data_IF_266901118480
#
_entry.id   IF_266901118480
#
_cell.length_a   1.000
_cell.length_b   1.000
_cell.length_c   1.000
_cell.angle_alpha   90.00
_cell.angle_beta   90.00
_cell.angle_gamma   90.00
#
_symmetry.space_group_name_H-M   'P 1'
#
loop_
_entity.id
_entity.type
_entity.pdbx_description
1 polymer ?
#
# COMPACT_ATOMS: atom_id res chain seq x y z
N UNK A 1 7.89 -9.67 -15.51
CA UNK A 1 8.89 -9.05 -14.17
C UNK A 1 8.08 -7.71 -13.99
N UNK A 2 7.62 -7.33 -13.16
CA UNK A 2 7.41 -6.44 -12.55
C UNK A 2 8.43 -5.83 -11.60
N UNK A 3 9.20 -4.98 -11.82
CA UNK A 3 10.05 -4.14 -10.67
C UNK A 3 9.33 -3.63 -9.70
N UNK A 4 8.09 -3.00 -9.38
CA UNK A 4 7.27 -2.95 -8.67
C UNK A 4 5.92 -3.25 -8.50
N UNK A 5 5.15 -4.14 -7.41
CA UNK A 5 4.13 -4.92 -7.08
C UNK A 5 2.82 -3.75 -6.89
N UNK A 6 2.14 -2.76 -7.04
CA UNK A 6 1.55 -2.28 -6.88
C UNK A 6 0.04 -2.84 -5.81
N UNK A 7 -0.13 -2.56 -4.74
CA UNK A 7 -1.16 -3.46 -3.70
C UNK A 7 -2.46 -2.29 -3.37
N UNK A 8 -3.72 -2.37 -4.13
CA UNK A 8 -4.78 -1.62 -3.90
C UNK A 8 -5.49 -1.37 -2.98
N UNK A 9 -6.38 -1.58 -1.85
CA UNK A 9 -7.20 -2.22 -1.39
C UNK A 9 -8.46 -1.07 -0.53
N UNK A 10 -9.59 -0.88 -1.75
CA UNK A 10 -10.59 -0.17 -1.23
C UNK A 10 -11.99 -0.96 -1.47
N UNK A 11 -13.23 -0.18 -0.90
CA UNK A 11 -14.02 -0.20 -1.27
C UNK A 11 -14.71 0.49 -2.32
N UNK A 12 -14.66 1.87 -1.68
CA UNK A 12 -15.11 3.23 -2.72
C UNK A 12 -13.87 3.67 -3.91
N UNK A 13 -12.99 2.95 -4.64
CA UNK A 13 -12.03 3.11 -5.56
C UNK A 13 -11.27 4.05 -4.74
N UNK A 14 -11.47 4.96 -4.48
CA UNK A 14 -10.27 6.04 -3.62
C UNK A 14 -9.22 5.68 -3.75
N UNK A 15 -8.47 4.39 -2.86
CA UNK A 15 -7.32 3.56 -2.93
C UNK A 15 -6.69 3.28 -4.45
N UNK A 16 -7.60 2.75 -5.32
CA UNK A 16 -7.53 2.42 -6.51
C UNK A 16 -6.70 3.45 -7.29
N UNK A 17 -7.74 4.65 -7.58
CA UNK A 17 -7.23 5.56 -8.29
C UNK A 17 -6.09 6.36 -7.87
N UNK A 18 -5.34 6.10 -6.63
CA UNK A 18 -4.52 6.69 -6.07
C UNK A 18 -3.41 5.87 -6.19
N UNK A 19 -3.38 4.50 -6.55
CA UNK A 19 -2.49 3.07 -6.78
C UNK A 19 -2.18 3.55 -8.62
N UNK A 20 -3.37 3.39 -9.08
CA UNK A 20 -3.04 4.32 -10.62
C UNK A 20 -1.98 5.15 -11.18
N UNK A 21 -2.22 5.90 -10.16
CA UNK A 21 -1.89 7.57 -10.22
C UNK A 21 -0.05 7.29 -9.90
N UNK A 22 0.26 6.54 -8.77
CA UNK A 22 1.18 5.99 -8.14
C UNK A 22 1.69 5.04 -9.35
N UNK A 23 1.39 3.98 -10.00
CA UNK A 23 2.17 3.74 -11.13
C UNK A 23 2.41 4.28 -12.37
N UNK A 24 1.68 5.25 -12.73
CA UNK A 24 1.78 5.80 -14.38
C UNK A 24 3.21 6.55 -13.37
N UNK A 25 3.63 7.16 -12.84
CA UNK A 25 4.62 8.07 -12.11
C UNK A 25 5.80 7.18 -12.07
N UNK A 26 5.70 5.76 -11.46
CA UNK A 26 6.93 4.98 -11.59
C UNK A 26 6.89 4.64 -13.10
N UNK A 27 6.12 4.12 -14.04
CA UNK A 27 6.54 4.00 -15.42
C UNK A 27 6.92 5.42 -15.98
N UNK A 28 6.25 6.09 -15.86
CA UNK A 28 7.26 7.45 -15.99
C UNK A 28 8.90 7.56 -15.78
N UNK A 29 9.12 7.06 -14.72
CA UNK A 29 10.60 6.96 -14.46
C UNK A 29 10.91 6.02 -14.72
N UNK A 30 10.86 5.28 -15.52
CA UNK A 30 11.52 3.88 -16.16
C UNK A 30 11.27 3.20 -15.79
N UNK A 31 10.22 2.83 -14.31
CA UNK A 31 9.87 1.33 -14.03
C UNK A 31 9.22 0.41 -14.08
N UNK A 32 8.97 -0.61 -14.28
CA UNK A 32 7.53 -1.67 -14.70
C UNK A 32 7.07 -2.06 -13.66
N UNK A 33 5.87 -1.41 -13.12
CA UNK A 33 4.67 -1.90 -12.58
C UNK A 33 3.57 -2.68 -12.60
N UNK A 34 2.96 -3.20 -11.55
CA UNK A 34 1.81 -3.77 -11.67
C UNK A 34 0.96 -3.94 -10.87
N UNK A 35 -0.75 -2.93 -10.61
CA UNK A 35 -1.60 -2.28 -10.10
C UNK A 35 -2.71 -4.36 -9.62
N UNK A 36 -2.19 -4.32 -8.64
CA UNK A 36 -3.51 -5.27 -8.17
C UNK A 36 -4.08 -5.01 -7.00
N UNK A 37 -5.67 -5.22 -7.50
CA UNK A 37 -7.00 -4.75 -6.52
C UNK A 37 -7.15 -5.88 -5.84
N UNK A 38 -6.97 -5.87 -4.39
CA UNK A 38 -7.09 -7.04 -3.23
C UNK A 38 -6.92 -8.58 -3.52
N UNK A 39 -5.32 -8.53 -4.04
CA UNK A 39 -4.39 -9.69 -4.61
C UNK A 39 -4.90 -10.92 -3.43
N UNK A 40 -4.51 -12.11 -3.36
CA UNK A 40 -4.24 -13.20 -2.89
C UNK A 40 -2.30 -12.84 -2.42
N UNK A 41 -1.86 -13.67 -1.32
CA UNK A 41 -0.77 -14.08 -1.29
C UNK A 41 -0.36 -14.65 -1.99
N UNK A 42 -1.14 -15.64 -2.64
CA UNK A 42 -0.66 -16.91 -3.50
C UNK A 42 -0.50 -15.84 -5.06
N UNK A 43 -0.99 -14.76 -5.34
CA UNK A 43 -0.61 -13.99 -6.57
C UNK A 43 0.57 -13.10 -6.76
N UNK A 44 0.92 -12.80 -5.00
CA UNK A 44 2.38 -11.77 -4.65
C UNK A 44 3.45 -12.49 -4.56
N UNK A 45 4.29 -11.63 -5.57
CA UNK A 45 5.76 -11.87 -5.51
C UNK A 45 6.62 -11.38 -4.66
N UNK A 46 6.71 -12.81 -3.60
CA UNK A 46 7.38 -12.88 -2.33
C UNK A 46 9.09 -12.32 -2.07
N UNK A 47 9.21 -11.69 -3.47
CA UNK A 47 10.27 -11.23 -3.84
C UNK A 47 10.98 -9.83 -4.55
N UNK A 48 11.11 -8.87 -4.46
CA UNK A 48 10.88 -7.49 -5.27
C UNK A 48 10.38 -6.33 -4.07
N UNK A 49 9.56 -5.71 -5.08
CA UNK A 49 9.14 -4.37 -3.99
C UNK A 49 7.46 -3.98 -4.49
N UNK A 50 7.11 -3.89 -3.23
CA UNK A 50 5.77 -3.96 -2.96
C UNK A 50 5.14 -2.53 -2.52
N UNK A 51 3.84 -1.86 -3.21
CA UNK A 51 3.30 -0.77 -2.98
C UNK A 51 1.92 -1.29 -2.55
N UNK A 52 1.58 -0.59 -1.05
CA UNK A 52 0.31 -0.92 -0.34
C UNK A 52 -0.49 0.24 -0.40
N UNK A 53 -1.39 0.13 -1.07
CA UNK A 53 -2.30 1.78 -1.42
C UNK A 53 -3.78 1.20 -0.39
N UNK A 54 -4.19 1.66 0.53
CA UNK A 54 -5.28 0.96 1.57
C UNK A 54 -5.87 2.28 2.06
N UNK A 55 -7.36 2.57 1.64
CA UNK A 55 -8.22 3.31 2.15
C UNK A 55 -8.79 2.02 3.79
N UNK A 56 -8.79 3.32 4.88
CA UNK A 56 -9.07 3.16 6.41
C UNK A 56 -10.64 2.43 6.09
N UNK A 57 -11.21 1.41 6.70
CA UNK A 57 -13.01 1.78 6.50
C UNK A 57 -13.01 1.84 8.35
N UNK A 58 -14.25 2.52 8.52
CA UNK A 58 -15.05 2.90 9.79
C UNK A 58 -14.13 2.40 11.07
N UNK A 59 -13.97 1.80 11.57
CA UNK A 59 -13.41 2.00 12.93
C UNK A 59 -11.88 1.74 12.68
N UNK A 60 -11.08 1.74 11.87
CA UNK A 60 -9.88 1.54 11.69
C UNK A 60 -9.45 0.44 10.79
N UNK A 61 -10.63 -0.66 10.29
CA UNK A 61 -10.29 -1.81 9.89
C UNK A 61 -10.12 -1.40 8.04
N UNK A 62 -9.56 -2.79 7.58
CA UNK A 62 -8.96 -3.24 6.32
C UNK A 62 -10.16 -3.36 5.43
N UNK A 63 -10.37 -2.82 4.22
CA UNK A 63 -11.69 -3.23 3.57
C UNK A 63 -11.47 -4.52 2.94
N UNK A 64 -12.57 -5.14 2.46
CA UNK A 64 -12.76 -6.67 2.82
C UNK A 64 -12.07 -7.38 1.80
N UNK A 65 -11.34 -6.59 0.75
CA UNK A 65 -10.84 -6.61 -0.40
C UNK A 65 -9.40 -6.84 0.29
N UNK A 66 -8.91 -6.49 1.17
CA UNK A 66 -7.21 -6.47 1.56
C UNK A 66 -7.32 -7.45 2.77
N UNK A 67 -8.30 -7.47 3.89
CA UNK A 67 -8.95 -8.31 4.39
C UNK A 67 -8.01 -9.47 4.81
N UNK A 68 -8.39 -10.75 3.75
CA UNK A 68 -8.02 -11.85 3.35
C UNK A 68 -6.42 -11.84 3.06
N UNK A 69 -6.18 -11.13 2.18
CA UNK A 69 -4.48 -10.83 2.11
C UNK A 69 -3.59 -11.03 3.45
N UNK A 70 -4.23 -10.00 4.63
CA UNK A 70 -3.56 -9.49 5.93
C UNK A 70 -3.59 -11.10 6.66
N UNK A 71 -4.95 -11.92 6.64
CA UNK A 71 -4.99 -12.81 7.36
C UNK A 71 -4.12 -13.97 6.75
N UNK A 72 -3.93 -14.09 5.71
CA UNK A 72 -3.31 -14.87 4.86
C UNK A 72 -1.67 -14.61 4.85
N UNK A 73 -0.71 -13.65 5.22
CA UNK A 73 0.58 -13.32 5.44
C UNK A 73 0.45 -13.61 7.34
N UNK A 74 -0.57 -13.61 7.89
CA UNK A 74 -0.83 -14.16 9.21
C UNK A 74 -0.26 -15.72 9.61
N UNK A 75 -1.29 -16.67 9.03
CA UNK A 75 -1.40 -17.68 8.67
C UNK A 75 -0.05 -18.38 8.05
N UNK A 76 0.44 -17.64 6.86
CA UNK A 76 1.01 -18.71 5.82
C UNK A 76 2.81 -18.53 6.38
N UNK A 77 2.66 -16.94 7.49
CA UNK A 77 4.13 -16.43 7.29
C UNK A 77 5.17 -16.41 7.06
N UNK A 78 4.89 -16.34 5.65
CA UNK A 78 6.18 -16.02 4.38
C UNK A 78 6.92 -15.66 4.61
N UNK A 79 8.54 -16.16 4.62
CA UNK A 79 9.46 -15.14 4.67
C UNK A 79 9.17 -13.85 3.71
N UNK A 80 9.64 -12.59 4.02
CA UNK A 80 9.54 -11.38 3.43
C UNK A 80 10.95 -11.11 3.28
N UNK A 81 12.15 -11.35 3.67
CA UNK A 81 13.06 -10.78 3.51
C UNK A 81 14.16 -10.26 2.47
N UNK A 82 13.74 -10.21 1.45
CA UNK A 82 14.20 -9.79 0.24
C UNK A 82 12.68 -9.03 -0.65
N UNK A 83 11.86 -8.78 -0.18
CA UNK A 83 10.60 -8.06 -0.15
C UNK A 83 11.07 -6.66 0.48
N UNK A 84 10.95 -5.17 -0.28
CA UNK A 84 11.01 -3.98 -0.11
C UNK A 84 9.45 -3.63 -0.06
N UNK A 85 9.06 -2.98 0.87
CA UNK A 85 7.46 -2.25 0.78
C UNK A 85 7.30 -0.90 1.33
N UNK A 86 6.44 -0.31 0.27
CA UNK A 86 5.91 1.03 0.35
C UNK A 86 4.58 1.01 0.51
N UNK A 87 4.05 1.59 1.72
CA UNK A 87 2.72 1.59 2.53
C UNK A 87 2.00 3.23 2.48
N UNK A 88 0.94 3.04 1.92
CA UNK A 88 0.36 4.12 1.83
C UNK A 88 -1.18 4.11 2.03
N UNK A 89 -1.71 5.01 3.43
CA UNK A 89 -3.07 4.90 4.38
C UNK A 89 -4.08 5.99 3.96
N UNK A 90 -4.85 5.78 3.14
CA UNK A 90 -5.59 6.70 2.71
C UNK A 90 -6.75 6.45 4.06
N UNK A 91 -7.07 7.85 4.92
CA UNK A 91 -7.98 7.69 6.02
C UNK A 91 -9.53 9.22 6.03
N UNK A 92 -10.18 9.16 7.17
CA UNK A 92 -10.60 10.27 7.31
C UNK A 92 -10.47 10.75 8.73
N UNK A 93 -9.80 11.79 9.02
CA UNK A 93 -9.07 12.40 10.46
C UNK A 93 -10.74 12.51 11.06
N UNK A 94 -11.95 12.58 10.66
CA UNK A 94 -13.36 12.64 11.67
C UNK A 94 -13.42 10.96 12.25
N UNK A 95 -12.50 10.02 11.93
CA UNK A 95 -12.06 8.59 12.78
C UNK A 95 -10.89 8.69 13.35
N UNK A 96 -11.24 8.31 15.01
CA UNK A 96 -10.10 8.13 15.84
C UNK A 96 -8.94 7.15 15.05
N UNK A 97 -9.50 6.68 14.72
CA UNK A 97 -8.47 5.26 13.80
C UNK A 97 -7.68 5.45 13.05
N UNK A 98 -7.35 6.64 12.89
CA UNK A 98 -6.82 7.35 11.42
C UNK A 98 -5.75 6.55 11.01
N UNK A 99 -5.78 5.19 9.96
CA UNK A 99 -4.47 5.04 9.02
C UNK A 99 -4.21 3.68 9.93
N UNK A 100 -4.96 3.17 10.65
CA UNK A 100 -4.91 2.10 11.59
C UNK A 100 -4.93 0.88 10.63
N UNK A 101 -5.20 0.49 9.42
CA UNK A 101 -4.89 -0.64 8.36
C UNK A 101 -4.07 -0.39 8.14
N UNK A 102 -3.51 0.38 7.66
CA UNK A 102 -1.77 0.19 6.66
C UNK A 102 -0.76 -0.19 7.96
N UNK A 103 -1.09 0.95 9.18
CA UNK A 103 -0.20 0.27 10.33
C UNK A 103 0.04 -1.03 10.65
N UNK A 104 -1.68 -1.73 10.67
CA UNK A 104 -1.41 -3.05 10.83
C UNK A 104 -0.32 -4.19 9.85
N UNK A 105 -0.55 -3.84 8.55
CA UNK A 105 -0.27 -4.28 7.63
C UNK A 105 1.74 -4.26 7.43
N UNK A 106 1.75 -2.90 7.90
CA UNK A 106 3.51 -2.22 7.77
C UNK A 106 3.97 -3.75 8.95
N UNK A 107 2.71 -3.35 10.29
CA UNK A 107 3.66 -4.33 11.21
C UNK A 107 3.66 -5.67 11.11
N UNK A 108 2.99 -6.34 10.45
CA UNK A 108 2.99 -7.83 9.88
C UNK A 108 3.88 -7.82 8.80
N UNK A 109 4.27 -7.09 7.93
CA UNK A 109 5.63 -7.46 6.83
C UNK A 109 6.47 -7.42 7.56
N UNK A 110 6.96 -6.49 8.54
CA UNK A 110 8.01 -6.27 9.21
C UNK A 110 8.50 -7.36 9.94
N UNK A 111 7.43 -7.41 10.93
CA UNK A 111 7.66 -8.86 11.63
C UNK A 111 7.97 -10.52 10.14
N UNK A 112 7.69 -10.54 9.44
CA UNK A 112 7.74 -11.50 7.91
C UNK A 112 9.19 -10.89 7.53
N UNK A 113 10.02 -10.15 8.30
CA UNK A 113 11.44 -9.52 7.67
C UNK A 113 11.31 -8.90 6.29
N UNK A 114 10.35 -8.17 5.86
CA UNK A 114 9.77 -7.22 4.88
C UNK A 114 10.57 -6.08 4.99
N UNK A 115 11.28 -5.21 4.36
CA UNK A 115 12.17 -4.06 4.72
C UNK A 115 11.26 -2.93 3.84
N UNK A 116 10.57 -1.92 4.83
CA UNK A 116 9.98 -0.78 4.87
C UNK A 116 11.05 0.28 4.53
N UNK A 117 10.45 0.43 2.58
CA UNK A 117 11.13 1.61 2.17
C UNK A 117 10.75 3.23 2.45
N UNK A 118 11.17 4.33 3.15
CA UNK A 118 10.50 5.40 3.20
C UNK A 118 9.91 5.35 4.27
N UNK A 119 8.89 6.10 4.54
CA UNK A 119 7.88 6.38 6.21
C UNK A 119 6.47 5.94 5.06
N UNK A 120 5.48 5.60 6.08
CA UNK A 120 4.01 5.34 5.69
C UNK A 120 3.32 6.56 5.57
N UNK A 121 3.00 6.79 3.79
CA UNK A 121 2.04 8.14 3.76
C UNK A 121 0.80 8.09 4.37
N UNK A 122 0.37 8.53 4.89
CA UNK A 122 -0.92 9.25 5.49
C UNK A 122 -1.57 10.42 4.85
N UNK A 123 -2.64 9.54 4.06
CA UNK A 123 -3.64 10.77 3.28
C UNK A 123 -4.94 10.76 3.77
N UNK A 124 -5.19 12.33 4.15
CA UNK A 124 -6.87 12.72 4.51
C UNK A 124 -7.34 13.29 3.32
N UNK A 125 -8.44 11.89 3.23
CA UNK A 125 -9.39 12.18 2.18
C UNK A 125 -10.36 13.34 2.53
N UNK A 126 -10.89 13.89 3.91
CA UNK A 126 -11.48 14.92 4.27
C UNK A 126 -10.53 16.30 3.61
N UNK A 127 -9.97 16.60 4.43
CA UNK A 127 -8.80 17.59 4.05
C UNK A 127 -8.00 17.57 3.39
N UNK A 128 -7.63 16.85 2.30
CA UNK A 128 -7.32 16.79 0.72
C UNK A 128 -8.41 16.32 -0.22
N UNK A 129 -8.88 17.39 -0.75
CA UNK A 129 -9.84 17.23 -2.29
C UNK A 129 -9.30 16.41 -3.22
N UNK A 130 -7.66 16.14 -3.38
CA UNK A 130 -7.22 15.61 -4.06
C UNK A 130 -6.19 14.77 -3.09
N UNK A 131 -6.60 13.53 -2.97
CA UNK A 131 -5.22 12.07 -2.45
C UNK A 131 -4.63 12.28 -3.44
N UNK A 132 -4.46 12.32 -4.61
CA UNK A 132 -2.85 12.50 -5.53
C UNK A 132 -2.22 12.80 -5.76
N UNK A 133 -2.32 14.27 -5.03
CA UNK A 133 -1.42 15.18 -5.10
C UNK A 133 -0.14 14.72 -3.77
N UNK A 134 -0.55 14.82 -2.71
CA UNK A 134 0.52 14.36 -1.79
C UNK A 134 1.15 12.61 -2.10
N UNK A 135 0.64 11.65 -2.53
CA UNK A 135 1.10 10.43 -3.06
C UNK A 135 2.05 10.83 -4.03
N UNK A 136 1.90 11.75 -5.03
CA UNK A 136 2.99 12.29 -5.91
C UNK A 136 4.42 12.31 -5.55
N UNK A 137 4.21 13.21 -4.20
CA UNK A 137 5.29 13.78 -3.89
C UNK A 137 5.78 12.57 -3.20
N UNK A 138 4.99 12.01 -2.53
CA UNK A 138 5.64 10.93 -1.83
C UNK A 138 6.30 9.74 -2.80
N UNK A 139 5.69 9.39 -3.86
CA UNK A 139 6.82 8.57 -4.70
C UNK A 139 7.43 8.93 -5.12
N UNK A 140 7.68 10.31 -5.54
CA UNK A 140 8.82 10.83 -5.97
C UNK A 140 10.30 10.93 -5.11
N UNK A 141 9.53 10.74 -3.65
CA UNK A 141 10.74 10.69 -2.63
C UNK A 141 11.15 9.16 -2.12
N UNK A 142 10.16 8.44 -2.95
CA UNK A 142 10.31 6.88 -2.67
C UNK A 142 10.99 6.68 -3.59
N UNK A 143 11.00 6.60 -4.91
CA UNK A 143 11.99 6.36 -6.16
C UNK A 143 13.18 6.79 -6.00
N UNK A 144 13.67 7.55 -5.51
CA UNK A 144 14.78 8.29 -5.02
C UNK A 144 15.34 7.58 -4.06
N UNK A 145 14.71 6.42 -2.95
CA UNK A 145 15.06 5.96 -1.97
C UNK A 145 15.09 4.15 -2.72
N UNK A 146 15.48 4.04 -3.70
CA UNK A 146 15.44 2.13 -4.47
C UNK A 146 16.80 2.43 -5.25
#
# INVERSE_FOLDING_TARGET
>A
MADITLISGSTLGSAEYVAEHLAEKLEEAGFTTETLHGPELDELTLNGMWLIVTSTHGAGDLPDNLQPLLEKIEEQKPDLSQVRFGAVGLGSSEYDTFCGAVRQLDQQLILRGAKRLGDILEIDVIQHEIPEDPAEVWVKNWINLL
#
